data_IF_912896332651
#
_entry.id   IF_912896332651
#
_cell.length_a   1.000
_cell.length_b   1.000
_cell.length_c   1.000
_cell.angle_alpha   90.00
_cell.angle_beta   90.00
_cell.angle_gamma   90.00
#
_symmetry.space_group_name_H-M   'P 1'
#
loop_
_entity.id
_entity.type
_entity.pdbx_description
1 polymer ?
#
# COMPACT_ATOMS: atom_id res chain seq x y z
N UNK A 1 -1.47 -9.12 -21.31
CA UNK A 1 0.23 -9.68 -21.77
C UNK A 1 1.20 -9.51 -20.98
N UNK A 2 1.32 -10.28 -19.53
CA UNK A 2 2.02 -10.10 -18.60
C UNK A 2 3.44 -10.07 -18.77
N UNK A 3 4.00 -9.84 -18.31
CA UNK A 3 5.87 -9.42 -18.36
C UNK A 3 6.29 -9.59 -17.06
N UNK A 4 6.71 -10.73 -16.48
CA UNK A 4 7.67 -10.71 -15.23
C UNK A 4 9.24 -10.65 -15.36
N UNK A 5 9.11 -9.42 -14.84
CA UNK A 5 10.74 -9.51 -14.40
C UNK A 5 11.57 -10.18 -13.70
N UNK A 6 12.81 -10.93 -14.39
CA UNK A 6 13.56 -11.78 -13.69
C UNK A 6 14.87 -11.15 -13.37
N UNK A 7 15.28 -11.33 -12.10
CA UNK A 7 16.34 -10.82 -11.45
C UNK A 7 17.01 -11.25 -11.53
N UNK A 8 18.06 -11.30 -12.22
CA UNK A 8 19.56 -12.32 -12.19
C UNK A 8 20.75 -11.12 -11.52
N UNK A 9 21.11 -11.58 -10.27
CA UNK A 9 22.78 -10.83 -9.90
C UNK A 9 23.68 -12.11 -10.14
N UNK A 10 24.36 -11.21 -11.15
CA UNK A 10 25.78 -11.81 -11.91
C UNK A 10 26.83 -10.64 -11.74
N UNK A 11 27.36 -10.44 -10.35
CA UNK A 11 28.80 -9.95 -10.47
C UNK A 11 28.29 -7.99 -11.05
N UNK A 12 27.93 -7.25 -9.95
CA UNK A 12 28.06 -5.96 -10.01
C UNK A 12 27.11 -4.81 -11.03
N UNK A 13 26.43 -5.40 -11.67
CA UNK A 13 25.50 -4.64 -12.38
C UNK A 13 23.90 -5.29 -12.31
N UNK A 14 22.95 -4.36 -11.80
CA UNK A 14 21.98 -4.55 -12.12
C UNK A 14 21.14 -4.68 -13.62
N UNK A 15 20.76 -6.13 -13.95
CA UNK A 15 20.57 -6.68 -15.25
C UNK A 15 18.94 -6.86 -15.09
N UNK A 16 18.10 -5.84 -15.75
CA UNK A 16 16.79 -6.18 -15.72
C UNK A 16 16.12 -6.58 -17.01
N UNK A 17 15.64 -7.91 -17.07
CA UNK A 17 15.22 -8.45 -18.07
C UNK A 17 13.71 -8.65 -17.82
N UNK A 18 13.52 -8.00 -19.25
CA UNK A 18 11.84 -8.01 -19.75
C UNK A 18 11.24 -9.99 -20.41
N UNK A 19 10.79 -10.39 -20.09
CA UNK A 19 10.31 -11.47 -20.77
C UNK A 19 8.86 -11.16 -20.87
N UNK A 20 8.02 -11.43 -22.44
CA UNK A 20 6.85 -11.61 -22.86
C UNK A 20 6.74 -12.80 -23.23
N UNK A 21 5.00 -13.47 -22.52
CA UNK A 21 4.94 -15.30 -22.48
C UNK A 21 4.74 -14.96 -24.06
N UNK A 22 4.52 -14.60 -24.97
CA UNK A 22 3.72 -14.17 -26.10
C UNK A 22 5.03 -13.33 -27.55
N UNK A 23 6.09 -13.51 -27.21
CA UNK A 23 7.33 -12.71 -27.75
C UNK A 23 8.74 -13.70 -27.44
N UNK A 24 9.56 -13.95 -28.69
CA UNK A 24 11.09 -14.29 -28.64
C UNK A 24 11.52 -13.24 -28.29
N UNK A 25 11.22 -12.09 -27.70
CA UNK A 25 12.49 -10.91 -27.73
C UNK A 25 12.81 -10.95 -26.52
N UNK A 26 13.87 -10.87 -26.31
CA UNK A 26 14.85 -11.24 -24.99
C UNK A 26 15.79 -9.30 -25.31
N UNK A 27 15.48 -8.50 -24.22
CA UNK A 27 16.15 -7.15 -24.40
C UNK A 27 16.93 -7.09 -23.33
N UNK A 28 18.64 -6.92 -23.92
CA UNK A 28 20.07 -6.66 -23.26
C UNK A 28 19.61 -5.72 -23.06
N UNK A 29 19.79 -4.71 -21.63
CA UNK A 29 20.33 -3.42 -21.98
C UNK A 29 22.17 -3.59 -21.68
N UNK A 30 22.59 -4.14 -22.31
CA UNK A 30 24.59 -3.88 -22.79
C UNK A 30 24.54 -2.98 -23.46
N UNK A 31 25.67 -2.08 -23.57
CA UNK A 31 26.31 -1.20 -24.40
C UNK A 31 25.72 -1.57 -25.88
N UNK A 32 25.34 -0.97 -26.62
CA UNK A 32 24.71 -0.30 -27.80
C UNK A 32 24.74 -1.64 -28.83
N UNK A 33 23.56 -2.70 -28.62
CA UNK A 33 22.92 -3.31 -29.86
C UNK A 33 21.83 -3.65 -29.61
N UNK A 34 20.96 -3.15 -30.49
CA UNK A 34 19.53 -3.49 -30.50
C UNK A 34 19.26 -4.79 -31.44
N UNK A 35 18.64 -5.87 -31.03
CA UNK A 35 17.58 -6.69 -32.20
C UNK A 35 16.26 -6.46 -31.76
N UNK A 36 15.99 -6.54 -33.18
CA UNK A 36 14.85 -5.85 -33.73
C UNK A 36 13.58 -6.90 -33.31
N UNK A 37 12.41 -6.08 -32.93
CA UNK A 37 10.85 -6.74 -32.89
C UNK A 37 10.32 -6.12 -34.09
N UNK A 38 9.57 -7.19 -35.17
CA UNK A 38 9.10 -6.64 -35.81
C UNK A 38 7.72 -5.69 -35.50
N UNK A 39 7.10 -5.68 -34.67
CA UNK A 39 5.64 -5.72 -34.33
C UNK A 39 5.07 -4.01 -34.22
N UNK A 40 6.58 -3.48 -33.31
CA UNK A 40 5.96 -1.87 -32.70
C UNK A 40 7.54 -1.00 -33.85
N UNK A 41 7.02 0.37 -33.93
CA UNK A 41 7.59 1.42 -34.91
C UNK A 41 8.74 1.34 -33.49
N UNK A 42 9.69 2.03 -34.42
CA UNK A 42 10.81 2.06 -33.38
C UNK A 42 10.48 3.76 -32.37
N UNK A 43 9.59 4.53 -33.23
CA UNK A 43 9.25 5.73 -32.99
C UNK A 43 8.58 6.10 -31.56
N UNK A 44 7.24 4.62 -32.05
CA UNK A 44 6.44 4.34 -30.36
C UNK A 44 7.25 3.68 -29.20
N UNK A 45 8.56 2.82 -29.68
CA UNK A 45 9.08 2.20 -28.75
C UNK A 45 9.93 3.27 -28.05
N UNK A 46 10.44 4.30 -28.95
CA UNK A 46 11.44 5.81 -28.34
C UNK A 46 10.09 6.35 -27.63
N UNK A 47 8.93 6.76 -27.91
CA UNK A 47 7.87 7.85 -26.91
C UNK A 47 7.79 6.95 -25.64
N UNK A 48 7.19 5.63 -26.15
CA UNK A 48 7.39 4.50 -24.69
C UNK A 48 8.74 4.86 -23.60
N UNK A 49 9.78 4.74 -24.08
CA UNK A 49 10.77 4.76 -23.13
C UNK A 49 10.83 6.28 -22.98
N UNK A 50 10.68 7.15 -23.40
CA UNK A 50 10.76 8.74 -23.19
C UNK A 50 9.94 8.95 -21.81
N UNK A 51 8.47 8.23 -21.90
CA UNK A 51 7.44 8.32 -20.96
C UNK A 51 7.30 7.71 -19.45
N UNK A 52 8.05 6.81 -20.04
CA UNK A 52 8.79 5.75 -18.99
C UNK A 52 9.54 6.33 -17.54
N UNK A 53 10.37 7.33 -18.32
CA UNK A 53 11.92 7.55 -16.80
C UNK A 53 10.50 9.10 -15.61
N UNK A 54 9.78 9.64 -16.89
CA UNK A 54 8.91 10.94 -15.73
C UNK A 54 7.56 10.40 -15.35
N UNK A 55 7.04 9.33 -16.07
CA UNK A 55 6.22 8.37 -14.74
C UNK A 55 7.31 8.06 -13.58
N UNK A 56 7.90 6.92 -13.98
CA UNK A 56 8.85 6.72 -12.66
C UNK A 56 9.41 7.92 -11.64
N UNK A 57 9.69 9.07 -12.19
CA UNK A 57 9.66 10.03 -11.22
C UNK A 57 8.47 10.54 -10.43
N UNK A 58 7.55 10.59 -11.17
CA UNK A 58 5.85 10.57 -10.32
C UNK A 58 5.84 9.46 -8.93
N UNK A 59 6.06 8.34 -9.84
CA UNK A 59 6.15 7.25 -8.28
C UNK A 59 7.12 7.75 -7.26
N UNK A 60 8.23 7.98 -7.89
CA UNK A 60 9.42 8.36 -6.80
C UNK A 60 8.51 9.14 -5.90
N UNK A 61 8.38 10.58 -6.09
CA UNK A 61 7.68 11.97 -5.77
C UNK A 61 6.25 11.47 -4.59
N UNK A 62 5.14 10.34 -4.88
CA UNK A 62 4.34 10.50 -4.91
C UNK A 62 4.29 9.22 -3.21
N UNK A 63 5.78 8.94 -3.37
CA UNK A 63 6.41 8.05 -1.95
C UNK A 63 6.78 8.49 -1.11
N UNK A 64 7.44 10.00 -1.21
CA UNK A 64 7.43 10.60 -0.15
C UNK A 64 6.18 10.97 0.65
N UNK A 65 5.12 10.85 0.52
CA UNK A 65 3.89 11.12 1.24
C UNK A 65 3.80 10.28 2.30
N UNK A 66 4.21 9.08 2.36
CA UNK A 66 4.76 7.78 3.01
C UNK A 66 3.22 7.54 3.79
N UNK A 67 2.25 7.49 3.56
CA UNK A 67 0.98 7.04 4.64
C UNK A 67 0.07 8.31 4.87
N UNK A 68 1.01 9.59 5.06
CA UNK A 68 0.66 11.35 5.59
C UNK A 68 -1.03 11.68 4.74
N UNK A 69 -1.63 10.54 3.47
CA UNK A 69 -2.28 11.66 2.42
C UNK A 69 -3.68 11.07 2.82
N UNK A 70 -3.69 9.82 3.53
CA UNK A 70 -5.15 9.30 4.01
C UNK A 70 -6.05 9.93 4.44
N UNK A 71 -7.32 10.04 3.61
CA UNK A 71 -7.87 9.24 2.96
C UNK A 71 -7.60 9.42 1.63
N UNK A 72 -7.08 10.48 1.23
CA UNK A 72 -6.27 11.17 -0.21
C UNK A 72 -5.38 9.55 -0.90
N UNK A 73 -5.19 9.72 -2.13
CA UNK A 73 -4.18 8.65 -2.52
C UNK A 73 -2.50 9.61 -2.14
N UNK A 74 -1.82 8.79 -2.46
CA UNK A 74 -0.14 9.12 -2.79
C UNK A 74 -0.30 9.93 -4.64
N UNK A 75 0.03 10.68 -4.72
CA UNK A 75 0.19 11.17 -6.15
C UNK A 75 1.39 11.74 -6.04
N UNK A 76 2.23 11.81 -7.05
CA UNK A 76 3.31 12.50 -7.66
C UNK A 76 3.08 13.33 -9.03
N UNK A 77 3.71 14.29 -9.16
CA UNK A 77 3.71 15.14 -11.17
C UNK A 77 4.62 15.41 -11.38
N UNK A 78 5.43 16.09 -12.20
CA UNK A 78 6.53 16.47 -13.00
C UNK A 78 6.09 17.31 -14.34
N UNK A 79 6.77 18.49 -13.87
CA UNK A 79 6.11 19.01 -15.69
C UNK A 79 7.58 19.11 -16.72
N UNK A 80 7.45 18.76 -17.78
CA UNK A 80 8.41 18.46 -18.81
C UNK A 80 8.50 19.20 -19.84
N UNK A 81 9.46 19.86 -20.16
CA UNK A 81 9.77 21.08 -21.22
C UNK A 81 10.80 20.67 -21.97
N UNK A 82 11.09 19.96 -23.19
CA UNK A 82 11.95 19.66 -24.06
C UNK A 82 13.15 18.57 -23.46
N UNK A 83 12.17 17.72 -22.89
CA UNK A 83 12.83 16.61 -22.20
C UNK A 83 13.14 16.29 -20.50
N UNK A 84 13.32 17.96 -20.43
CA UNK A 84 13.67 18.17 -19.23
C UNK A 84 13.02 18.60 -18.07
N UNK A 85 13.00 18.14 -16.82
CA UNK A 85 12.08 18.78 -15.77
C UNK A 85 12.23 19.40 -15.25
N UNK A 86 11.22 20.61 -15.43
CA UNK A 86 11.07 22.11 -15.02
C UNK A 86 10.16 22.27 -13.88
N UNK A 87 9.59 21.74 -13.40
CA UNK A 87 8.29 21.57 -12.39
C UNK A 87 8.06 20.20 -11.63
N UNK A 88 8.43 20.01 -10.61
CA UNK A 88 8.50 18.92 -9.79
C UNK A 88 7.15 19.21 -8.65
N UNK A 89 6.29 17.89 -8.09
CA UNK A 89 5.11 17.98 -6.53
C UNK A 89 5.46 17.33 -6.26
N UNK A 90 4.63 16.63 -4.91
CA UNK A 90 3.53 15.70 -4.92
C UNK A 90 2.42 16.09 -3.71
N UNK A 91 1.24 15.49 -3.69
CA UNK A 91 0.20 15.31 -2.45
C UNK A 91 0.93 15.47 -1.34
N UNK A 92 1.74 15.99 0.11
CA UNK A 92 2.10 16.05 0.90
C UNK A 92 1.66 14.93 2.09
N UNK A 93 0.21 15.99 2.03
CA UNK A 93 -0.53 15.25 3.26
C UNK A 93 -2.49 15.93 3.25
N UNK A 94 -3.21 15.19 3.64
CA UNK A 94 -4.57 15.25 3.23
C UNK A 94 -5.07 16.58 3.83
N UNK A 95 -5.46 17.44 2.51
CA UNK A 95 -6.53 18.99 3.06
C UNK A 95 -4.56 20.02 2.12
N UNK A 96 -3.98 19.38 2.23
CA UNK A 96 -2.96 19.87 1.14
C UNK A 96 -3.10 20.35 -0.21
N UNK A 97 -2.64 21.52 -0.96
CA UNK A 97 -2.32 21.17 -2.71
C UNK A 97 -2.19 19.32 -2.87
N UNK A 98 -2.71 19.64 -4.54
CA UNK A 98 -2.78 18.37 -5.14
C UNK A 98 -1.13 17.88 -5.79
N UNK A 99 -1.14 17.16 -6.20
CA UNK A 99 0.62 17.16 -6.79
C UNK A 99 0.87 17.67 -8.20
N UNK A 100 -0.36 18.00 -9.14
CA UNK A 100 -0.14 18.89 -10.17
C UNK A 100 -0.15 20.44 -9.67
N UNK A 101 -0.99 20.96 -8.88
CA UNK A 101 -1.00 21.83 -7.92
C UNK A 101 1.13 22.46 -7.60
N UNK A 102 1.26 21.78 -6.77
CA UNK A 102 2.56 21.49 -6.84
C UNK A 102 3.60 21.72 -8.18
N UNK A 103 3.64 20.26 -8.33
CA UNK A 103 4.35 20.88 -9.90
C UNK A 103 4.12 22.01 -10.75
N UNK A 104 2.98 22.96 -10.95
CA UNK A 104 2.17 23.84 -12.12
C UNK A 104 3.70 24.85 -10.97
N UNK A 105 3.37 24.69 -10.11
CA UNK A 105 3.53 26.28 -9.18
C UNK A 105 5.41 26.17 -8.75
N UNK A 106 5.62 25.31 -9.00
CA UNK A 106 7.33 25.15 -8.97
C UNK A 106 7.80 25.53 -10.08
N UNK A 107 7.47 25.77 -11.28
CA UNK A 107 8.20 25.64 -12.29
C UNK A 107 8.31 27.59 -12.55
N UNK A 108 9.61 27.66 -13.05
CA UNK A 108 10.35 29.19 -12.69
C UNK A 108 9.27 30.02 -14.04
N UNK A 109 9.84 29.76 -14.79
CA UNK A 109 8.86 30.45 -16.06
C UNK A 109 7.78 29.64 -16.55
N UNK A 110 6.36 30.59 -16.13
CA UNK A 110 5.32 29.98 -16.59
C UNK A 110 5.11 29.92 -17.86
N UNK A 111 5.43 30.60 -19.06
CA UNK A 111 5.58 30.66 -20.18
C UNK A 111 5.38 29.62 -20.93
N UNK A 112 7.09 28.58 -20.09
CA UNK A 112 7.11 27.09 -21.21
C UNK A 112 5.98 26.46 -20.53
N UNK A 113 4.87 26.11 -19.58
CA UNK A 113 3.54 25.68 -19.72
C UNK A 113 3.11 25.04 -20.80
N UNK A 114 2.79 26.36 -21.95
CA UNK A 114 2.25 26.29 -22.86
C UNK A 114 2.62 25.10 -24.00
N UNK A 115 3.93 24.67 -23.72
CA UNK A 115 4.88 23.73 -24.60
C UNK A 115 5.06 22.68 -23.80
N UNK A 116 4.69 22.40 -22.68
CA UNK A 116 5.58 21.18 -21.66
C UNK A 116 4.01 20.11 -21.69
N UNK A 117 4.75 19.16 -21.25
CA UNK A 117 3.81 17.66 -20.88
C UNK A 117 3.63 18.14 -19.27
N UNK A 118 2.91 17.46 -18.82
CA UNK A 118 2.39 17.07 -17.67
C UNK A 118 2.25 16.10 -17.25
N UNK A 119 3.31 15.35 -16.24
CA UNK A 119 3.01 14.04 -16.02
C UNK A 119 2.45 13.44 -14.57
N UNK A 120 1.37 12.95 -14.02
CA UNK A 120 0.75 12.61 -13.27
C UNK A 120 0.54 11.33 -12.83
N UNK A 121 1.04 10.70 -11.21
CA UNK A 121 1.01 8.76 -11.28
C UNK A 121 -0.78 8.79 -11.19
N UNK A 122 -1.63 9.65 -11.09
CA UNK A 122 -3.26 9.43 -11.26
C UNK A 122 -3.65 10.51 -11.87
N UNK A 123 -4.93 9.75 -12.15
CA UNK A 123 -5.84 11.22 -12.98
C UNK A 123 -5.94 12.13 -12.32
N UNK A 124 -5.70 13.56 -12.94
CA UNK A 124 -6.28 14.88 -12.40
C UNK A 124 -7.69 14.84 -12.08
N UNK A 125 -7.72 15.19 -10.81
CA UNK A 125 -9.58 15.51 -10.38
C UNK A 125 -10.20 16.14 -11.06
N UNK A 126 -11.72 16.09 -11.50
CA UNK A 126 -12.52 16.98 -12.25
C UNK A 126 -13.44 17.88 -11.10
N UNK A 127 -13.78 17.15 -9.61
CA UNK A 127 -14.99 17.27 -8.92
C UNK A 127 -14.08 19.47 -8.24
N UNK A 128 -15.10 20.40 -7.68
CA UNK A 128 -14.79 20.77 -6.75
C UNK A 128 -14.76 20.10 -5.24
N UNK A 129 -13.73 20.08 -4.44
CA UNK A 129 -13.75 20.19 -3.15
C UNK A 129 -13.01 21.34 -2.17
N UNK A 130 -12.33 21.00 -1.63
CA UNK A 130 -11.70 22.45 -0.83
C UNK A 130 -10.47 23.31 -1.81
N UNK A 131 -10.28 22.74 -2.99
CA UNK A 131 -9.45 23.72 -4.34
C UNK A 131 -10.13 23.33 -5.55
N UNK A 132 -9.85 23.67 -6.32
CA UNK A 132 -10.71 24.06 -7.38
C UNK A 132 -9.90 22.37 -8.57
N UNK A 133 -10.70 21.87 -9.26
CA UNK A 133 -9.97 20.76 -10.00
C UNK A 133 -8.66 20.95 -10.89
N UNK A 134 -7.68 20.25 -10.29
CA UNK A 134 -6.67 20.01 -11.07
C UNK A 134 -7.05 19.92 -12.91
N UNK A 135 -7.94 19.12 -12.94
CA UNK A 135 -8.16 19.50 -14.32
C UNK A 135 -8.25 20.77 -14.81
N UNK A 136 -9.12 21.60 -14.43
CA UNK A 136 -9.19 23.48 -14.72
C UNK A 136 -7.57 24.11 -14.39
N UNK A 137 -6.98 23.43 -13.82
CA UNK A 137 -5.69 24.15 -13.30
C UNK A 137 -4.99 24.26 -14.59
N UNK A 138 -4.95 22.65 -15.15
CA UNK A 138 -4.13 21.96 -16.56
C UNK A 138 -4.61 23.33 -17.51
N UNK A 139 -5.79 23.07 -17.65
CA UNK A 139 -6.62 23.84 -18.94
C UNK A 139 -6.28 25.55 -19.07
N UNK A 140 -6.34 25.77 -17.72
CA UNK A 140 -6.02 27.08 -17.58
C UNK A 140 -4.69 27.79 -17.57
N UNK A 141 -3.32 27.05 -17.15
CA UNK A 141 -2.08 26.52 -17.62
C UNK A 141 -1.65 26.41 -19.33
N UNK A 142 -3.16 26.32 -19.66
CA UNK A 142 -2.37 25.88 -21.04
C UNK A 142 -1.38 24.82 -21.74
N UNK A 143 -1.57 24.05 -20.59
CA UNK A 143 -0.68 22.75 -21.02
C UNK A 143 -1.59 21.59 -21.97
N UNK A 144 -0.44 21.43 -23.51
CA UNK A 144 -1.12 21.31 -24.86
C UNK A 144 -1.75 19.08 -24.26
N UNK A 145 -0.33 18.98 -23.30
CA UNK A 145 -0.55 16.79 -22.98
C UNK A 145 -0.25 16.83 -21.68
N UNK A 146 -0.97 15.34 -21.37
CA UNK A 146 -1.14 15.05 -19.81
C UNK A 146 -0.68 13.35 -20.33
N UNK A 147 0.14 12.87 -19.56
CA UNK A 147 0.56 11.97 -19.13
C UNK A 147 0.06 10.87 -18.16
N UNK A 148 -0.76 10.65 -18.13
CA UNK A 148 -1.44 9.47 -16.80
C UNK A 148 -1.14 8.23 -16.54
N UNK A 149 -0.64 7.72 -15.21
CA UNK A 149 -0.16 6.27 -14.77
C UNK A 149 -1.56 5.98 -14.72
N UNK A 150 -2.26 5.73 -14.23
CA UNK A 150 -3.46 5.28 -13.90
C UNK A 150 -4.54 6.07 -13.96
N UNK A 151 -6.14 5.15 -14.45
CA UNK A 151 -7.12 6.27 -13.87
C UNK A 151 -7.52 5.93 -12.54
N UNK A 152 -8.19 7.42 -12.13
CA UNK A 152 -9.29 6.88 -10.70
C UNK A 152 -10.58 6.09 -10.40
N UNK A 153 -10.07 5.48 -9.88
CA UNK A 153 -11.76 3.99 -9.26
C UNK A 153 -12.79 5.29 -8.82
N UNK A 154 -12.29 6.24 -8.19
CA UNK A 154 -13.70 6.95 -7.55
C UNK A 154 -14.39 7.50 -8.72
N UNK A 155 -15.91 7.12 -8.20
CA UNK A 155 -17.04 7.61 -9.12
C UNK A 155 -17.07 8.94 -9.59
N UNK A 156 -16.79 9.73 -8.33
CA UNK A 156 -16.72 11.57 -9.09
C UNK A 156 -15.79 11.69 -9.75
N UNK A 157 -14.56 11.11 -10.23
CA UNK A 157 -13.72 11.54 -10.81
C UNK A 157 -13.03 10.57 -11.81
N UNK A 158 -13.56 9.17 -12.08
CA UNK A 158 -13.43 7.99 -12.64
C UNK A 158 -14.04 8.66 -14.64
N UNK A 159 -13.01 8.94 -15.19
CA UNK A 159 -12.74 9.35 -16.55
C UNK A 159 -13.32 10.90 -16.59
N UNK A 160 -14.02 11.80 -15.76
CA UNK A 160 -14.33 13.03 -15.64
C UNK A 160 -13.35 14.10 -16.29
N UNK A 161 -12.19 13.79 -15.20
CA UNK A 161 -11.16 14.34 -15.59
C UNK A 161 -10.27 14.79 -16.96
N UNK A 162 -10.49 13.24 -17.63
CA UNK A 162 -9.62 12.94 -18.77
C UNK A 162 -11.00 13.48 -19.86
N UNK A 163 -12.16 13.50 -19.80
CA UNK A 163 -12.61 14.02 -20.72
C UNK A 163 -12.94 15.88 -20.87
N UNK A 164 -12.87 16.07 -19.55
CA UNK A 164 -12.42 17.76 -19.11
C UNK A 164 -11.45 18.27 -20.22
N UNK A 165 -10.04 17.23 -20.01
CA UNK A 165 -9.13 17.58 -20.52
C UNK A 165 -9.27 17.84 -22.04
N UNK A 166 -9.60 16.66 -22.46
CA UNK A 166 -9.91 16.40 -23.79
C UNK A 166 -11.06 17.49 -24.41
N UNK A 167 -11.64 17.87 -23.47
CA UNK A 167 -12.49 18.53 -24.52
C UNK A 167 -11.84 19.85 -24.53
N UNK A 168 -11.26 20.41 -24.09
CA UNK A 168 -10.43 21.72 -23.85
C UNK A 168 -9.49 21.54 -25.00
N UNK A 169 -9.16 20.53 -25.75
CA UNK A 169 -7.99 20.23 -26.38
C UNK A 169 -6.35 19.99 -26.10
N UNK A 170 -6.79 19.13 -24.31
CA UNK A 170 -5.52 18.50 -24.13
C UNK A 170 -5.23 17.21 -24.01
N UNK A 171 -4.12 16.75 -24.93
CA UNK A 171 -4.15 15.21 -25.21
C UNK A 171 -3.78 14.70 -24.55
N UNK A 172 -4.32 13.53 -23.90
CA UNK A 172 -4.07 12.76 -22.69
C UNK A 172 -3.67 11.29 -23.21
N UNK A 173 -2.50 11.00 -22.45
CA UNK A 173 -1.82 9.31 -22.70
C UNK A 173 -1.85 8.94 -21.80
N UNK A 174 -2.69 7.05 -21.72
CA UNK A 174 -2.49 6.64 -20.40
C UNK A 174 -1.09 5.63 -20.69
N UNK A 175 -0.46 5.71 -19.24
CA UNK A 175 0.42 4.33 -19.05
C UNK A 175 0.07 2.56 -19.78
N UNK A 176 1.11 2.78 -20.22
CA UNK A 176 1.02 0.80 -20.26
C UNK A 176 0.92 -0.30 -19.80
N UNK A 177 1.52 0.42 -18.23
CA UNK A 177 1.99 -0.22 -17.13
C UNK A 177 0.97 0.49 -15.79
N UNK A 178 -0.61 0.67 -16.23
CA UNK A 178 -1.38 1.15 -15.09
C UNK A 178 -1.23 0.38 -13.86
N UNK A 179 -1.00 -1.23 -13.42
CA UNK A 179 -0.72 -1.69 -12.20
C UNK A 179 0.23 -1.71 -11.39
N UNK A 180 1.37 -0.64 -11.95
CA UNK A 180 2.49 0.04 -10.86
C UNK A 180 1.98 0.93 -9.50
N UNK A 181 1.01 1.81 -10.83
CA UNK A 181 0.59 3.21 -10.26
C UNK A 181 -0.76 2.50 -8.97
N UNK A 182 -1.65 1.63 -9.74
CA UNK A 182 -2.36 1.10 -8.68
C UNK A 182 -1.48 0.69 -7.50
N UNK A 183 -0.43 -0.62 -7.50
CA UNK A 183 0.06 -0.85 -6.73
C UNK A 183 0.44 0.06 -5.87
N UNK A 184 0.92 1.54 -5.93
CA UNK A 184 1.44 2.60 -4.77
C UNK A 184 -0.11 2.51 -4.26
N UNK A 185 -0.84 3.23 -4.68
CA UNK A 185 -2.36 3.42 -4.23
C UNK A 185 -3.13 1.97 -3.76
N UNK A 186 -2.79 0.87 -3.55
CA UNK A 186 -3.52 0.42 -3.11
C UNK A 186 -4.87 -0.09 -2.27
N UNK A 187 -4.06 0.89 -1.14
CA UNK A 187 -5.07 0.90 0.13
C UNK A 187 -6.31 1.83 -0.61
N UNK A 188 -5.94 3.05 -0.89
CA UNK A 188 -6.87 3.71 -1.76
C UNK A 188 -7.99 3.09 -2.26
N UNK A 189 -7.60 2.57 -3.27
CA UNK A 189 -8.55 1.90 -4.00
C UNK A 189 -9.22 1.08 -3.40
N UNK A 190 -8.44 -0.58 -2.46
CA UNK A 190 -9.37 -0.87 -1.58
C UNK A 190 -10.17 0.09 -0.82
N UNK A 191 -10.52 0.91 -0.52
CA UNK A 191 -11.23 1.92 0.35
C UNK A 191 -12.15 2.24 -0.58
N UNK A 192 -12.21 2.68 -1.46
CA UNK A 192 -12.93 3.23 -2.70
C UNK A 192 -13.66 2.38 -3.59
N UNK A 193 -12.93 1.03 -3.99
CA UNK A 193 -13.87 0.16 -4.77
C UNK A 193 -14.26 -0.82 -3.68
N UNK A 194 -13.97 -1.61 -2.58
CA UNK A 194 -14.14 -2.24 -1.58
C UNK A 194 -15.20 -1.98 -0.36
N UNK A 195 -15.13 -0.47 -0.02
CA UNK A 195 -15.67 0.18 0.94
C UNK A 195 -15.17 -0.40 2.29
N UNK A 196 -13.87 -0.74 2.43
CA UNK A 196 -13.89 -1.47 3.49
C UNK A 196 -12.25 -0.56 3.82
N UNK A 197 -11.47 -0.77 4.82
CA UNK A 197 -10.02 -0.51 5.16
C UNK A 197 -9.30 -1.72 4.66
N UNK A 198 -8.56 -1.66 4.21
CA UNK A 198 -7.21 -2.66 3.57
C UNK A 198 -6.60 -3.31 4.62
N UNK A 199 -6.93 -4.75 4.56
CA UNK A 199 -6.27 -5.48 5.55
C UNK A 199 -4.81 -6.58 5.01
N UNK A 200 -3.93 -6.27 5.79
CA UNK A 200 -2.67 -6.38 6.02
C UNK A 200 -2.48 -8.01 7.12
N UNK A 201 -2.27 -8.93 6.90
CA UNK A 201 -2.22 -10.22 8.14
C UNK A 201 -0.91 -10.21 8.21
N UNK A 202 -0.23 -10.71 9.51
CA UNK A 202 1.20 -10.92 9.71
C UNK A 202 1.29 -11.49 11.06
N UNK A 203 1.97 -12.64 10.74
CA UNK A 203 1.94 -13.56 11.88
C UNK A 203 3.73 -14.32 11.93
N UNK A 204 3.80 -14.76 12.80
CA UNK A 204 5.01 -15.35 13.27
C UNK A 204 5.12 -17.12 13.67
N UNK A 205 5.40 -18.25 12.78
CA UNK A 205 5.12 -19.55 13.55
C UNK A 205 6.87 -20.09 13.34
N UNK A 206 6.51 -21.31 13.97
CA UNK A 206 7.60 -21.98 14.18
C UNK A 206 8.07 -23.27 12.61
N UNK A 207 9.42 -23.78 12.39
CA UNK A 207 9.44 -24.56 11.46
C UNK A 207 7.80 -25.55 10.94
N UNK A 208 7.07 -26.14 11.90
CA UNK A 208 6.15 -27.12 12.13
C UNK A 208 4.86 -26.53 12.48
N UNK A 209 4.53 -25.38 11.95
CA UNK A 209 3.42 -24.42 11.79
C UNK A 209 2.80 -23.99 12.77
N UNK A 210 3.19 -23.77 14.56
CA UNK A 210 2.39 -23.28 14.97
C UNK A 210 3.04 -21.67 15.69
N UNK A 211 1.96 -21.09 16.60
CA UNK A 211 2.66 -19.81 16.53
C UNK A 211 2.32 -19.70 17.94
N UNK A 212 2.84 -20.42 18.59
CA UNK A 212 3.48 -20.42 20.26
C UNK A 212 3.22 -21.52 21.16
N UNK A 213 3.52 -22.07 22.15
CA UNK A 213 3.16 -23.26 23.10
C UNK A 213 1.92 -22.92 23.11
N UNK A 214 1.35 -24.27 23.99
CA UNK A 214 0.17 -23.88 25.15
C UNK A 214 0.75 -23.71 26.48
N UNK A 215 0.41 -22.55 27.05
CA UNK A 215 1.03 -21.83 28.37
C UNK A 215 0.46 -21.35 29.07
N UNK A 216 0.44 -21.07 30.67
CA UNK A 216 -0.47 -21.04 31.40
C UNK A 216 -0.12 -19.04 31.18
N UNK A 217 -1.22 -18.22 31.80
CA UNK A 217 -1.07 -16.87 31.12
C UNK A 217 -0.20 -16.04 32.27
N UNK A 218 0.65 -16.60 33.02
CA UNK A 218 2.10 -16.26 33.68
C UNK A 218 3.16 -16.32 32.76
N UNK A 219 2.67 -17.15 31.65
CA UNK A 219 4.00 -17.72 30.98
C UNK A 219 4.32 -16.99 30.08
N UNK A 220 5.33 -16.59 29.60
CA UNK A 220 6.05 -15.67 28.62
C UNK A 220 6.05 -16.15 27.33
N UNK A 221 5.39 -15.53 26.49
CA UNK A 221 5.21 -15.72 24.61
C UNK A 221 6.76 -16.40 24.23
N UNK A 222 6.70 -17.49 24.08
CA UNK A 222 7.76 -18.03 22.96
C UNK A 222 8.24 -16.81 22.16
N UNK A 223 9.11 -17.39 21.82
CA UNK A 223 10.25 -15.83 20.69
C UNK A 223 10.43 -16.75 19.59
N UNK A 224 9.07 -17.05 18.66
CA UNK A 224 9.02 -17.18 17.11
C UNK A 224 10.21 -16.93 16.35
N UNK A 225 10.11 -16.01 16.09
CA UNK A 225 11.22 -14.86 14.74
C UNK A 225 12.01 -14.34 15.66
N UNK A 226 12.93 -14.31 14.66
CA UNK A 226 14.76 -13.46 14.85
C UNK A 226 14.50 -12.11 14.98
N UNK A 227 15.74 -11.32 15.26
CA UNK A 227 15.67 -9.97 15.31
C UNK A 227 15.23 -8.98 14.22
N UNK A 228 15.68 -9.50 12.84
CA UNK A 228 15.15 -8.84 11.63
C UNK A 228 13.75 -8.82 11.30
N UNK A 229 13.11 -10.06 11.74
CA UNK A 229 11.76 -10.11 11.18
C UNK A 229 11.51 -9.38 12.67
N UNK A 230 11.38 -9.11 13.92
CA UNK A 230 11.07 -8.20 14.57
C UNK A 230 11.05 -6.52 14.02
N UNK A 231 12.26 -5.93 13.49
CA UNK A 231 12.42 -5.01 12.64
C UNK A 231 11.41 -4.68 11.85
N UNK A 232 10.99 -5.92 10.71
CA UNK A 232 10.04 -5.50 9.77
C UNK A 232 8.95 -5.76 10.20
N UNK A 233 8.48 -6.16 11.12
CA UNK A 233 7.03 -6.18 11.97
C UNK A 233 7.08 -4.96 12.12
N UNK A 234 7.94 -4.02 13.04
CA UNK A 234 7.76 -2.98 13.53
C UNK A 234 7.49 -1.58 12.39
N UNK A 235 8.03 -2.21 11.06
CA UNK A 235 7.92 -1.25 9.66
C UNK A 235 6.77 -1.12 9.33
N UNK A 236 6.24 -2.69 9.01
CA UNK A 236 4.86 -2.49 9.35
C UNK A 236 3.86 -2.08 9.76
N UNK A 237 4.10 -1.91 11.30
CA UNK A 237 2.96 -1.08 12.41
C UNK A 237 3.18 0.26 11.90
N UNK A 238 4.56 0.57 11.64
CA UNK A 238 4.66 1.99 11.02
C UNK A 238 3.77 2.35 9.82
N UNK A 239 3.43 1.54 8.91
CA UNK A 239 2.57 1.79 7.44
C UNK A 239 1.14 1.81 7.69
N UNK A 240 0.41 1.32 8.66
CA UNK A 240 -0.73 1.09 9.40
C UNK A 240 -1.32 2.32 9.87
N UNK A 241 -2.81 2.58 9.85
CA UNK A 241 -3.85 3.65 11.06
C UNK A 241 -3.87 2.42 11.92
N UNK A 242 -4.47 1.15 11.66
CA UNK A 242 -4.48 0.44 13.21
C UNK A 242 -4.17 -0.84 13.30
N UNK A 243 -3.81 -1.52 14.42
CA UNK A 243 -3.26 -2.57 15.02
C UNK A 243 -4.71 -3.95 15.39
N UNK A 244 -4.82 -4.29 14.85
CA UNK A 244 -5.50 -5.75 15.67
C UNK A 244 -5.19 -6.61 16.35
N UNK A 245 -5.61 -7.25 17.43
CA UNK A 245 -5.65 -8.22 18.16
C UNK A 245 -6.81 -8.99 18.95
N UNK A 246 -6.94 -9.97 19.31
CA UNK A 246 -7.99 -10.47 20.32
C UNK A 246 -7.58 -9.71 21.77
N UNK A 247 -8.66 -9.37 22.64
CA UNK A 247 -8.96 -9.20 24.17
C UNK A 247 -7.57 -10.28 24.38
N UNK A 248 -8.16 -11.79 24.34
CA UNK A 248 -7.18 -12.82 25.07
C UNK A 248 -5.67 -12.56 24.47
N UNK A 249 -5.25 -12.03 23.43
CA UNK A 249 -4.13 -11.99 23.25
C UNK A 249 -3.42 -10.40 24.06
N UNK A 250 -4.29 -9.38 24.37
CA UNK A 250 -3.61 -8.68 25.01
C UNK A 250 -3.86 -9.13 26.60
N UNK A 251 -4.96 -9.63 27.14
CA UNK A 251 -4.51 -10.02 28.55
C UNK A 251 -3.40 -10.60 28.47
N UNK A 252 -2.92 -11.80 28.22
CA UNK A 252 -2.09 -12.85 27.65
C UNK A 252 -0.59 -12.23 28.28
N UNK A 253 -0.43 -11.22 26.67
CA UNK A 253 0.81 -11.03 26.30
C UNK A 253 1.16 -9.38 26.71
N UNK A 254 0.14 -8.52 27.00
CA UNK A 254 0.21 -7.63 27.56
C UNK A 254 1.32 -6.08 26.49
N UNK A 255 0.87 -6.94 25.21
CA UNK A 255 2.20 -6.00 24.01
C UNK A 255 1.43 -4.64 23.89
N UNK A 256 2.74 -3.50 23.99
CA UNK A 256 2.69 -2.12 23.86
C UNK A 256 2.06 -1.77 22.42
N UNK A 257 1.67 -2.74 21.50
CA UNK A 257 1.37 -2.05 19.96
C UNK A 257 2.50 -1.12 19.43
N UNK A 258 3.57 -0.90 19.54
CA UNK A 258 3.92 0.83 19.53
C UNK A 258 4.91 -0.07 18.11
N UNK A 259 5.52 1.32 17.51
CA UNK A 259 6.65 1.05 16.68
C UNK A 259 8.00 1.14 17.09
N UNK A 260 8.49 0.98 18.26
CA UNK A 260 9.82 1.48 18.76
C UNK A 260 11.07 0.71 18.31
N UNK A 261 11.41 -0.24 17.37
CA UNK A 261 12.03 -0.95 16.46
C UNK A 261 12.06 -0.20 15.07
N UNK A 262 11.56 0.85 14.61
CA UNK A 262 11.38 1.60 13.45
C UNK A 262 10.88 2.70 13.60
N UNK A 263 11.12 3.98 13.00
CA UNK A 263 11.10 5.11 13.06
C UNK A 263 9.60 5.54 12.31
N UNK A 264 8.41 5.48 13.60
CA UNK A 264 7.22 5.86 12.94
C UNK A 264 6.15 6.22 13.45
N UNK A 265 4.94 6.51 13.33
CA UNK A 265 3.73 6.72 13.75
C UNK A 265 3.70 5.32 14.62
N UNK A 266 2.78 5.07 15.75
CA UNK A 266 1.74 3.94 16.25
C UNK A 266 0.60 3.76 15.71
N UNK A 267 0.09 2.38 15.11
CA UNK A 267 -0.73 2.41 15.23
C UNK A 267 -1.89 2.97 15.82
N UNK A 268 -3.17 2.62 16.00
CA UNK A 268 -4.21 2.76 16.94
C UNK A 268 -4.59 1.23 16.69
N UNK A 269 -4.99 0.94 18.59
CA UNK A 269 -4.90 0.07 19.06
C UNK A 269 -6.94 -0.59 18.35
N UNK A 270 -6.88 -1.74 17.72
CA UNK A 270 -7.97 -2.24 17.66
C UNK A 270 -8.18 -3.79 18.69
N UNK A 271 -9.15 -3.87 19.20
CA UNK A 271 -9.21 -5.33 20.20
C UNK A 271 -10.63 -6.19 20.05
N UNK A 272 -10.48 -6.71 19.39
CA UNK A 272 -11.70 -7.36 19.52
C UNK A 272 -12.10 -8.45 20.25
N UNK A 273 -13.07 -8.60 20.61
CA UNK A 273 -13.56 -8.92 22.33
C UNK A 273 -14.75 -9.73 21.58
N UNK A 274 -14.52 -11.25 21.93
CA UNK A 274 -15.33 -12.13 21.41
C UNK A 274 -15.73 -13.27 22.43
N UNK A 275 -14.87 -13.78 23.49
CA UNK A 275 -15.16 -14.95 24.82
C UNK A 275 -14.31 -14.08 26.17
N UNK A 276 -13.64 -13.28 26.04
CA UNK A 276 -12.83 -12.65 27.07
C UNK A 276 -13.04 -11.32 27.29
N UNK A 277 -13.72 -10.66 28.23
CA UNK A 277 -13.08 -8.94 28.29
C UNK A 277 -11.95 -8.62 28.52
N UNK A 278 -11.22 -7.63 27.94
CA UNK A 278 -10.12 -7.22 28.51
C UNK A 278 -10.04 -6.28 29.92
N UNK A 279 -8.09 -6.72 30.30
CA UNK A 279 -8.11 -6.47 31.56
C UNK A 279 -7.60 -4.74 31.17
N UNK A 280 -8.22 -4.42 32.92
CA UNK A 280 -8.18 -2.42 32.42
C UNK A 280 -6.43 -2.18 32.54
N UNK A 281 -5.56 -2.82 33.25
CA UNK A 281 -4.32 -2.85 33.32
C UNK A 281 -3.64 -2.93 31.93
N UNK A 282 -4.01 -3.59 30.93
CA UNK A 282 -3.77 -4.34 29.65
C UNK A 282 -4.15 -3.61 29.19
N UNK A 283 -5.25 -2.65 29.23
CA UNK A 283 -5.73 -1.33 28.49
C UNK A 283 -4.54 -0.45 29.12
N UNK A 284 -4.03 -0.10 29.79
CA UNK A 284 -3.72 1.11 30.13
C UNK A 284 -2.09 0.95 29.80
N UNK A 285 -1.55 -0.18 29.34
CA UNK A 285 -0.30 -0.14 28.74
C UNK A 285 -0.08 0.09 26.63
N UNK A 286 -1.31 0.13 26.33
CA UNK A 286 -1.92 0.78 25.17
C UNK A 286 -0.95 2.48 24.85
N UNK A 287 -0.26 2.61 23.88
CA UNK A 287 0.42 3.65 23.53
C UNK A 287 -1.12 5.03 23.01
N UNK A 288 -2.42 4.15 22.91
CA UNK A 288 -3.65 5.21 22.84
C UNK A 288 -4.84 4.48 23.54
N UNK A 289 -5.82 5.63 23.08
CA UNK A 289 -7.34 5.00 23.47
C UNK A 289 -7.84 4.11 22.11
N UNK A 290 -7.84 2.48 22.77
CA UNK A 290 -7.93 1.29 21.64
C UNK A 290 -9.49 1.42 20.91
N UNK A 291 -9.84 0.96 19.91
CA UNK A 291 -11.20 1.20 19.62
C UNK A 291 -11.21 -0.85 19.67
N UNK A 292 -12.89 -0.65 20.70
CA UNK A 292 -13.13 -2.16 20.76
C UNK A 292 -14.34 -2.59 19.40
N UNK A 293 -14.46 -3.85 19.49
CA UNK A 293 -14.98 -4.43 18.55
C UNK A 293 -15.49 -6.05 19.17
N UNK A 294 -17.13 -6.20 18.84
CA UNK A 294 -17.88 -7.13 19.76
C UNK A 294 -18.78 -7.35 20.45
N UNK A 295 -19.51 -8.13 21.31
CA UNK A 295 -20.12 -7.46 22.00
C UNK A 295 -19.52 -7.50 23.62
N UNK A 296 -19.59 -5.53 23.44
CA UNK A 296 -19.15 -4.71 24.14
C UNK A 296 -19.12 -3.83 24.98
N UNK A 297 -20.85 -3.68 25.01
CA UNK A 297 -21.98 -2.48 25.21
C UNK A 297 -21.29 -2.06 26.83
N UNK A 298 -20.55 -2.98 27.39
CA UNK A 298 -19.88 -2.51 28.69
C UNK A 298 -18.58 -1.45 29.07
N UNK A 299 -17.95 -1.65 27.76
CA UNK A 299 -17.14 -0.83 27.29
C UNK A 299 -16.94 0.41 27.08
N UNK A 300 -15.90 1.18 28.19
CA UNK A 300 -16.06 2.51 28.12
C UNK A 300 -14.95 3.02 26.50
N UNK A 301 -15.10 4.09 26.11
CA UNK A 301 -14.55 4.32 24.54
C UNK A 301 -14.73 3.91 23.14
N UNK A 302 -14.37 3.99 22.17
CA UNK A 302 -14.73 3.88 20.93
C UNK A 302 -15.05 2.21 20.55
N UNK A 303 -16.50 2.05 20.16
CA UNK A 303 -16.77 0.73 20.63
C UNK A 303 -17.55 0.48 18.89
N UNK A 304 -17.42 -0.78 18.55
CA UNK A 304 -18.46 -1.30 17.34
C UNK A 304 -19.32 -2.43 18.27
N UNK A 305 -20.18 -2.39 18.13
CA UNK A 305 -21.42 -3.57 18.93
C UNK A 305 -21.91 -4.42 17.68
N UNK A 306 -21.10 -5.62 17.32
CA UNK A 306 -21.46 -6.66 16.82
C UNK A 306 -21.22 -8.19 16.44
N UNK A 307 -21.21 -9.30 16.10
CA UNK A 307 -20.69 -10.53 16.47
C UNK A 307 -19.24 -9.97 15.64
N UNK A 308 -18.33 -10.39 16.16
CA UNK A 308 -16.66 -9.81 16.04
C UNK A 308 -16.26 -10.95 14.65
N UNK A 309 -17.06 -12.04 14.21
CA UNK A 309 -16.70 -13.13 13.34
C UNK A 309 -17.24 -12.68 11.99
N UNK A 310 -18.32 -11.65 11.89
CA UNK A 310 -18.93 -11.35 10.91
C UNK A 310 -18.18 -10.08 10.30
N UNK A 311 -16.76 -10.28 9.98
CA UNK A 311 -15.72 -9.22 9.76
C UNK A 311 -16.18 -7.89 8.60
N UNK A 312 -17.34 -8.77 7.40
CA UNK A 312 -17.54 -7.96 6.81
C UNK A 312 -18.66 -6.92 6.70
N UNK A 313 -19.44 -7.19 7.72
CA UNK A 313 -20.37 -6.37 8.55
C UNK A 313 -19.57 -5.10 9.73
N UNK A 314 -18.57 -5.42 10.09
CA UNK A 314 -18.23 -4.12 11.13
C UNK A 314 -16.84 -3.68 10.51
N UNK A 315 -16.00 -4.25 9.58
CA UNK A 315 -15.20 -3.89 9.17
C UNK A 315 -14.99 -2.64 8.57
N UNK A 316 -15.76 -2.14 7.70
CA UNK A 316 -16.23 -0.63 7.00
C UNK A 316 -16.51 0.20 8.23
N UNK A 317 -16.90 0.09 9.15
CA UNK A 317 -16.95 0.89 10.03
C UNK A 317 -15.97 1.64 10.84
N UNK A 318 -14.44 0.86 10.79
CA UNK A 318 -13.22 1.39 11.05
C UNK A 318 -12.90 2.38 10.47
N UNK A 319 -13.53 2.58 8.89
CA UNK A 319 -13.26 3.81 8.38
C UNK A 319 -13.93 5.39 8.67
N UNK A 320 -14.62 5.24 9.67
CA UNK A 320 -15.33 6.24 10.42
C UNK A 320 -14.56 6.72 11.42
N UNK A 321 -13.61 5.87 12.28
CA UNK A 321 -12.55 6.37 12.95
C UNK A 321 -11.24 6.51 12.67
N UNK A 322 -10.93 7.03 11.23
CA UNK A 322 -9.79 7.07 10.21
C UNK A 322 -9.01 5.96 10.34
N UNK A 323 -9.64 4.90 10.25
CA UNK A 323 -8.77 3.64 9.78
C UNK A 323 -9.14 2.72 8.80
N UNK A 324 -8.07 3.34 7.47
CA UNK A 324 -8.20 2.98 6.24
C UNK A 324 -7.21 1.95 6.37
N UNK A 325 -6.64 1.65 6.74
CA UNK A 325 -5.07 0.22 6.75
C UNK A 325 -4.95 -0.04 8.24
N UNK A 326 -5.41 -1.41 8.10
CA UNK A 326 -5.70 -2.23 9.22
C UNK A 326 -4.11 -3.66 9.34
N UNK A 327 -3.75 -3.60 9.90
CA UNK A 327 -2.56 -4.94 10.72
C UNK A 327 -3.29 -5.53 11.51
N UNK A 328 -3.79 -7.16 11.71
CA UNK A 328 -4.08 -7.89 12.10
C UNK A 328 -2.88 -8.84 12.75
N UNK A 329 -2.44 -8.76 13.46
CA UNK A 329 -1.46 -9.69 14.48
C UNK A 329 -1.63 -10.60 14.98
N UNK A 330 -3.15 -10.59 15.85
CA UNK A 330 -3.02 -11.21 16.82
C UNK A 330 -4.34 -12.10 16.94
N UNK A 331 -3.76 -13.16 17.81
CA UNK A 331 -5.22 -14.33 17.79
C UNK A 331 -4.85 -15.20 16.70
N UNK A 332 -4.24 -16.87 16.67
CA UNK A 332 -4.78 -17.74 15.86
C UNK A 332 -6.15 -18.24 15.17
N UNK A 333 -7.16 -17.59 16.12
CA UNK A 333 -8.42 -17.55 15.91
C UNK A 333 -9.01 -16.50 14.85
N UNK A 334 -8.74 -15.20 15.46
CA UNK A 334 -8.79 -14.05 14.84
C UNK A 334 -8.42 -13.46 12.99
N UNK A 335 -6.84 -14.03 13.05
CA UNK A 335 -6.32 -14.67 12.09
C UNK A 335 -7.03 -15.18 10.39
N UNK A 336 -7.50 -16.59 11.53
CA UNK A 336 -8.11 -17.26 10.77
C UNK A 336 -9.61 -16.85 10.46
N UNK A 337 -10.16 -16.45 10.82
CA UNK A 337 -11.61 -15.55 10.65
C UNK A 337 -11.01 -14.55 9.54
N UNK A 338 -10.49 -13.87 9.48
CA UNK A 338 -9.93 -13.12 8.73
C UNK A 338 -9.90 -13.46 7.10
N UNK A 339 -8.83 -14.40 7.43
CA UNK A 339 -8.76 -15.53 5.61
C UNK A 339 -9.93 -16.01 5.63
N UNK A 340 -11.00 -16.45 6.26
CA UNK A 340 -12.09 -17.28 6.36
C UNK A 340 -12.97 -16.64 5.35
N UNK A 341 -13.08 -15.00 5.86
CA UNK A 341 -14.25 -14.30 5.59
C UNK A 341 -13.44 -13.47 4.09
N UNK A 342 -12.79 -14.12 3.86
CA UNK A 342 -11.14 -13.38 1.99
C UNK A 342 -11.43 -11.84 2.68
N UNK A 343 -11.23 -11.24 4.06
CA UNK A 343 -11.47 -10.06 3.97
C UNK A 343 -9.20 -9.42 3.87
N UNK A 344 -8.90 -10.46 3.86
CA UNK A 344 -7.41 -10.42 3.71
C UNK A 344 -6.83 -9.96 2.56
N UNK A 345 -6.04 -8.60 2.16
CA UNK A 345 -5.37 -7.99 0.83
C UNK A 345 -3.91 -8.17 0.81
N UNK A 346 -2.99 -8.21 2.01
CA UNK A 346 -1.60 -8.83 1.98
C UNK A 346 -2.00 -9.49 2.91
N UNK A 347 -0.75 -10.45 3.30
CA UNK A 347 -0.08 -11.14 4.09
C UNK A 347 1.42 -11.59 4.45
N UNK A 348 2.18 -11.63 5.54
CA UNK A 348 3.14 -11.62 6.25
C UNK A 348 3.67 -12.58 6.86
N UNK A 349 3.95 -13.86 6.28
CA UNK A 349 4.95 -14.95 7.44
C UNK A 349 5.97 -15.07 7.52
N UNK A 350 6.37 -14.89 8.99
CA UNK A 350 7.86 -15.52 9.46
C UNK A 350 7.67 -16.92 9.16
N UNK A 351 8.60 -17.80 9.09
CA UNK A 351 9.03 -18.96 9.80
C UNK A 351 10.25 -19.29 10.08
N UNK A 352 10.11 -19.65 11.68
CA UNK A 352 11.37 -19.98 12.51
C UNK A 352 11.75 -20.76 11.61
N UNK A 353 13.17 -21.10 12.19
CA UNK A 353 13.93 -22.77 11.98
C UNK A 353 13.46 -23.85 13.06
N UNK A 354 12.96 -23.10 14.24
CA UNK A 354 12.78 -24.27 15.66
C UNK A 354 11.56 -24.60 15.30
N UNK A 355 10.76 -26.13 15.69
CA UNK A 355 9.95 -26.14 15.84
C UNK A 355 9.76 -26.44 17.52
N UNK A 356 7.97 -25.82 17.53
CA UNK A 356 7.69 -26.26 19.03
C UNK A 356 7.19 -27.50 19.02
N UNK A 357 7.07 -28.61 18.46
CA UNK A 357 6.13 -29.76 18.71
C UNK A 357 4.68 -30.22 18.79
N UNK A 358 4.53 -29.28 19.12
CA UNK A 358 2.71 -29.12 20.00
C UNK A 358 2.36 -27.56 20.04
N UNK A 359 1.34 -27.24 20.11
CA UNK A 359 0.90 -25.58 20.32
C UNK A 359 -0.45 -25.18 19.74
N UNK A 360 -0.51 -23.63 20.01
CA UNK A 360 -1.80 -23.31 18.95
C UNK A 360 -1.29 -22.87 17.53
N UNK A 361 -1.64 -23.63 16.57
CA UNK A 361 -1.55 -23.64 14.91
C UNK A 361 -2.06 -22.32 14.48
N UNK A 362 -0.77 -22.21 13.17
CA UNK A 362 -0.93 -20.70 12.47
C UNK A 362 -1.67 -21.26 11.78
N UNK A 363 -2.88 -19.91 10.84
CA UNK A 363 -3.73 -20.00 9.79
C UNK A 363 -3.34 -21.04 9.18
N UNK A 364 -4.35 -21.74 8.75
CA UNK A 364 -4.02 -22.07 7.25
C UNK A 364 -4.62 -21.08 5.90
N UNK A 365 -3.57 -21.21 5.25
CA UNK A 365 -3.49 -20.31 3.65
C UNK A 365 -3.45 -20.99 3.29
N UNK A 366 -3.86 -21.53 2.04
CA UNK A 366 -4.17 -22.26 0.49
C UNK A 366 -3.47 -21.28 -0.72
N UNK A 367 -2.73 -20.22 -0.39
CA UNK A 367 -1.84 -18.98 -1.21
C UNK A 367 -0.33 -19.29 -1.07
N UNK A 368 0.50 -19.30 -2.26
CA UNK A 368 1.43 -19.10 -2.30
C UNK A 368 1.69 -17.24 -2.32
N UNK A 369 3.21 -17.39 -2.20
CA UNK A 369 3.67 -15.57 -2.20
C UNK A 369 5.35 -15.65 -2.54
N UNK A 370 5.84 -14.75 -2.73
CA UNK A 370 7.18 -14.23 -3.00
C UNK A 370 7.66 -14.56 -1.28
N UNK A 371 8.77 -15.20 -1.60
CA UNK A 371 9.35 -16.51 -0.16
C UNK A 371 11.54 -15.62 -0.20
N UNK A 372 11.82 -15.39 0.57
CA UNK A 372 13.03 -15.62 0.88
C UNK A 372 13.72 -15.11 2.10
N UNK A 373 14.70 -15.16 2.19
CA UNK A 373 15.43 -15.33 3.60
C UNK A 373 15.80 -14.10 3.75
N UNK A 374 15.38 -14.14 6.04
CA UNK A 374 15.22 -12.77 6.63
C UNK A 374 15.90 -13.15 7.66
N UNK A 375 17.18 -12.92 7.82
CA UNK A 375 18.36 -13.65 8.37
C UNK A 375 18.23 -14.85 8.98
N UNK A 376 17.82 -15.21 10.15
CA UNK A 376 17.40 -16.81 10.63
C UNK A 376 15.96 -16.94 10.21
N UNK A 377 15.02 -16.38 9.50
CA UNK A 377 13.66 -16.79 9.73
C UNK A 377 13.29 -17.19 7.69
N UNK A 378 12.57 -17.53 7.36
CA UNK A 378 12.31 -17.94 6.34
C UNK A 378 11.04 -16.73 6.02
N UNK A 379 10.80 -15.51 5.09
CA UNK A 379 9.93 -14.82 5.18
C UNK A 379 9.07 -15.05 3.92
N UNK A 380 7.79 -14.90 3.64
CA UNK A 380 6.66 -14.93 3.03
C UNK A 380 5.68 -13.86 2.89
N UNK A 381 5.80 -13.07 1.43
CA UNK A 381 4.57 -12.23 1.48
C UNK A 381 3.72 -12.83 0.19
N UNK A 382 2.49 -12.65 0.28
CA UNK A 382 1.24 -12.66 -0.74
C UNK A 382 0.37 -11.70 -0.93
N UNK A 383 -0.77 -11.91 -1.74
CA UNK A 383 -1.35 -10.80 -2.06
C UNK A 383 -2.48 -12.27 -2.36
#
# INVERSE_FOLDING_TARGET
>A
MLFQPIFNNIGGFARTVYRSQNCKCILFIEGQRFHHCRKYDLHHYLCLMSHAKFLTRCLQLATYANGRTAPNPMVGAVIVHDGVIIGEGYHQKAGDPHAEVMAINSVEDKSLLASSTLYCSLEPCAHFGKTPPCSLLITNSRIPKVVVGCSDSNKLVNGKGVEHLKSHGVEVVFSEYPTLFRQLNRVFFCNKDLNRPYVTAKWAQSSDGYLDRVRQPDESASRISGPLASVKSHQLRASVDGILISAKTLNWDRPSLTTRRYQGTNPRPIIVVSSALPHMEAIAQLSSAPIFVGNVAALDGDTIVCNPYDIPAWLPQLMTYGIHHVLVEGGGRVLQSFFDSGCVDEWHRYTSVNALSEGIPAPTLNASGASYKLGIDRYERGE
#
